data_IF_939479604616
#
_entry.id   IF_939479604616
#
_cell.length_a   1.000
_cell.length_b   1.000
_cell.length_c   1.000
_cell.angle_alpha   90.00
_cell.angle_beta   90.00
_cell.angle_gamma   90.00
#
_symmetry.space_group_name_H-M   'P 1'
#
loop_
_entity.id
_entity.type
_entity.pdbx_description
1 polymer ?
#
# COMPACT_ATOMS: atom_id res chain seq x y z
N UNK A 1 -4.36 32.20 14.61
CA UNK A 1 -4.72 31.07 13.76
C UNK A 1 -3.58 30.43 13.59
N UNK A 2 -2.92 29.13 14.33
CA UNK A 2 -2.12 28.40 14.31
C UNK A 2 -2.10 27.65 13.10
N UNK A 3 -0.85 27.67 12.28
CA UNK A 3 -0.21 26.72 11.36
C UNK A 3 0.21 25.62 12.02
N UNK A 4 -0.32 24.71 12.88
CA UNK A 4 0.31 23.65 13.24
C UNK A 4 0.70 22.19 12.39
N UNK A 5 1.90 22.18 12.69
CA UNK A 5 2.79 20.30 12.62
C UNK A 5 2.87 19.64 13.93
N UNK A 6 1.88 18.32 13.55
CA UNK A 6 1.72 17.78 14.50
C UNK A 6 2.29 16.44 14.14
N UNK A 7 3.09 15.84 15.09
CA UNK A 7 3.98 14.51 15.14
C UNK A 7 3.51 13.83 15.76
N UNK A 8 3.12 12.48 15.24
CA UNK A 8 3.13 11.42 15.99
C UNK A 8 3.97 9.96 15.90
N UNK A 9 4.83 9.91 16.85
CA UNK A 9 5.96 8.56 17.42
C UNK A 9 5.54 8.16 18.12
N UNK A 10 5.37 6.45 17.61
CA UNK A 10 4.71 5.43 18.08
C UNK A 10 5.42 4.33 17.51
N UNK A 11 6.03 3.11 18.36
CA UNK A 11 6.84 1.98 17.83
C UNK A 11 5.60 1.04 17.06
N UNK A 12 4.39 0.55 17.52
CA UNK A 12 3.47 0.15 17.53
C UNK A 12 3.12 0.74 16.30
N UNK A 13 3.64 0.65 14.74
CA UNK A 13 3.18 0.63 13.33
C UNK A 13 1.34 0.61 13.36
N UNK A 14 0.83 -0.01 13.35
CA UNK A 14 -0.55 -0.28 13.33
C UNK A 14 -1.57 0.53 14.18
N UNK A 15 -1.14 0.89 15.23
CA UNK A 15 -1.64 1.81 16.34
C UNK A 15 -1.55 3.21 16.01
N UNK A 16 0.01 3.49 15.70
CA UNK A 16 -0.03 4.90 14.81
C UNK A 16 -0.52 4.94 13.51
N UNK A 17 -0.50 4.24 12.72
CA UNK A 17 -1.39 4.52 11.89
C UNK A 17 -2.63 4.39 11.70
N UNK A 18 -3.70 4.10 12.41
CA UNK A 18 -4.58 3.65 12.65
C UNK A 18 -5.06 5.28 13.44
N UNK A 19 -4.16 5.99 14.41
CA UNK A 19 -4.60 6.84 14.74
C UNK A 19 -4.73 8.28 14.29
N UNK A 20 -3.27 8.27 13.39
CA UNK A 20 -3.39 9.03 12.10
C UNK A 20 -4.18 9.10 11.17
N UNK A 21 -4.85 8.09 10.49
CA UNK A 21 -6.12 7.81 10.00
C UNK A 21 -6.87 8.55 10.41
N UNK A 22 -7.36 8.32 11.52
CA UNK A 22 -9.09 8.86 12.58
C UNK A 22 -8.98 10.62 12.38
N UNK A 23 -7.52 10.75 12.80
CA UNK A 23 -7.00 12.18 12.89
C UNK A 23 -7.47 13.29 11.96
N UNK A 24 -6.66 12.62 10.78
CA UNK A 24 -7.26 13.14 9.07
C UNK A 24 -8.95 13.01 8.68
N UNK A 25 -9.31 12.21 9.30
CA UNK A 25 -10.92 12.34 8.82
C UNK A 25 -11.61 13.21 9.63
N UNK A 26 -11.25 13.58 10.91
CA UNK A 26 -11.77 15.13 11.59
C UNK A 26 -11.15 16.36 11.16
N UNK A 27 -10.60 16.73 10.06
CA UNK A 27 -9.65 18.19 9.67
C UNK A 27 -10.96 19.50 10.15
N UNK A 28 -9.42 20.01 10.51
CA UNK A 28 -9.60 21.47 10.35
C UNK A 28 -8.23 21.59 9.55
N UNK A 29 -8.66 22.82 8.93
CA UNK A 29 -7.84 23.16 7.41
C UNK A 29 -6.07 23.76 7.64
N UNK A 30 -6.00 23.77 8.86
CA UNK A 30 -4.79 24.65 9.46
C UNK A 30 -3.62 23.47 10.54
N UNK A 31 -3.93 22.28 10.52
CA UNK A 31 -3.03 21.33 11.24
C UNK A 31 -2.12 20.24 10.12
N UNK A 32 -1.22 20.18 9.73
CA UNK A 32 -0.39 19.13 9.12
C UNK A 32 -0.05 17.91 9.97
N UNK A 33 0.02 17.18 9.40
CA UNK A 33 0.22 15.86 10.29
C UNK A 33 1.30 15.27 10.08
N UNK A 34 2.34 14.18 10.67
CA UNK A 34 3.04 14.00 10.17
C UNK A 34 3.59 12.38 11.18
N UNK A 35 4.05 11.01 10.81
CA UNK A 35 3.46 10.23 11.59
C UNK A 35 5.27 9.36 11.00
N UNK A 36 5.86 9.18 12.52
CA UNK A 36 6.94 8.34 12.66
C UNK A 36 7.59 7.19 13.15
N UNK A 37 8.42 6.18 13.22
CA UNK A 37 8.04 5.05 14.04
C UNK A 37 9.43 5.23 15.16
N UNK A 38 10.22 6.06 14.69
CA UNK A 38 11.46 6.02 15.19
C UNK A 38 12.09 7.51 15.74
N UNK A 39 12.37 7.46 16.72
CA UNK A 39 12.65 8.84 17.41
C UNK A 39 13.81 9.63 16.64
N UNK A 40 14.94 8.83 15.80
CA UNK A 40 15.39 9.90 15.16
C UNK A 40 15.34 10.29 13.69
N UNK A 41 14.05 9.57 13.32
CA UNK A 41 13.48 10.20 12.03
C UNK A 41 12.47 11.81 12.62
N UNK A 42 12.15 11.51 13.87
CA UNK A 42 11.54 13.08 14.10
C UNK A 42 12.79 14.02 14.65
N UNK A 43 13.29 13.40 15.40
CA UNK A 43 15.20 14.53 15.49
C UNK A 43 15.20 15.09 14.05
N UNK A 44 15.58 14.61 13.15
CA UNK A 44 15.80 14.57 11.65
C UNK A 44 14.61 15.75 10.90
N UNK A 45 13.16 15.48 11.48
CA UNK A 45 12.02 16.06 11.32
C UNK A 45 12.63 17.46 11.44
N UNK A 46 12.36 17.76 12.90
CA UNK A 46 12.73 19.01 13.69
C UNK A 46 13.87 19.71 13.52
N UNK A 47 14.81 19.16 12.59
CA UNK A 47 15.85 20.42 12.42
C UNK A 47 15.15 20.90 11.31
N UNK A 48 14.41 20.59 10.44
CA UNK A 48 13.29 21.15 8.97
C UNK A 48 12.65 21.48 9.31
N UNK A 49 11.43 21.44 10.58
CA UNK A 49 10.57 21.71 10.41
C UNK A 49 10.19 22.03 11.87
N UNK A 50 9.70 23.12 12.48
CA UNK A 50 9.15 23.44 13.68
C UNK A 50 8.08 22.58 14.27
N UNK A 51 8.21 21.47 15.42
CA UNK A 51 7.07 20.33 16.23
C UNK A 51 6.48 21.15 16.86
N UNK A 52 5.00 21.70 16.46
CA UNK A 52 4.06 22.29 17.14
C UNK A 52 3.22 21.64 18.41
N UNK A 53 2.62 20.25 17.88
CA UNK A 53 2.37 19.16 18.43
C UNK A 53 2.87 17.80 18.69
N UNK A 54 3.55 16.91 20.09
CA UNK A 54 4.12 15.80 19.45
C UNK A 54 3.24 15.10 20.24
N UNK A 55 2.63 13.61 19.85
CA UNK A 55 2.10 12.56 20.49
C UNK A 55 3.19 11.60 20.41
N UNK A 56 3.89 11.18 21.28
CA UNK A 56 4.57 10.10 21.69
C UNK A 56 4.51 8.99 22.18
N UNK A 57 4.91 7.95 22.07
CA UNK A 57 4.51 6.26 22.96
C UNK A 57 5.67 7.06 24.36
N UNK A 58 5.00 6.34 25.53
CA UNK A 58 5.69 6.30 26.91
C UNK A 58 6.62 5.04 26.96
N UNK A 59 6.28 4.66 26.44
CA UNK A 59 8.11 3.24 25.75
C UNK A 59 9.10 4.36 25.66
N UNK A 60 9.41 5.54 25.45
CA UNK A 60 10.47 6.47 25.06
C UNK A 60 10.54 6.67 26.42
N UNK A 61 11.79 6.61 26.73
CA UNK A 61 12.29 7.81 28.11
C UNK A 61 12.09 9.23 28.36
N UNK A 62 11.91 9.64 29.52
CA UNK A 62 11.28 11.26 29.40
C UNK A 62 13.07 11.92 28.74
N UNK A 63 14.26 11.56 28.74
CA UNK A 63 15.34 12.05 28.41
C UNK A 63 15.24 11.58 26.93
N UNK A 64 15.14 11.02 26.26
CA UNK A 64 14.45 10.64 24.64
C UNK A 64 13.54 11.70 24.69
N UNK A 65 12.58 11.83 25.50
CA UNK A 65 11.29 12.59 24.79
C UNK A 65 11.65 14.13 24.92
N UNK A 66 12.56 14.94 25.63
CA UNK A 66 12.98 16.17 25.95
C UNK A 66 13.82 16.46 24.34
N UNK A 67 14.58 15.11 24.09
CA UNK A 67 15.85 16.01 22.74
C UNK A 67 14.46 16.60 21.43
N UNK A 68 13.30 16.07 21.53
CA UNK A 68 12.43 16.86 20.28
C UNK A 68 12.04 17.58 21.02
N UNK A 69 12.36 18.69 20.12
CA UNK A 69 11.31 20.28 20.88
C UNK A 69 10.20 20.49 20.26
N UNK A 70 8.54 20.74 21.25
CA UNK A 70 8.02 20.73 20.71
C UNK A 70 7.27 22.07 21.68
N UNK A 71 6.43 22.37 21.33
CA UNK A 71 5.31 23.64 21.89
C UNK A 71 4.04 22.85 23.06
N UNK A 72 3.66 21.76 22.58
CA UNK A 72 2.63 21.27 23.23
C UNK A 72 3.28 19.69 23.20
N UNK A 73 3.50 18.26 24.50
CA UNK A 73 3.56 17.19 24.14
C UNK A 73 2.21 16.31 25.10
N UNK A 74 2.08 15.59 24.03
CA UNK A 74 1.14 14.39 24.39
C UNK A 74 1.86 13.10 24.39
N UNK A 75 1.64 12.33 25.45
CA UNK A 75 2.49 10.80 25.64
C UNK A 75 1.18 10.12 26.00
N UNK A 76 1.33 9.03 24.81
CA UNK A 76 0.38 7.75 24.66
C UNK A 76 0.89 6.91 26.07
N UNK A 77 -0.38 6.36 26.92
CA UNK A 77 -0.09 6.02 28.09
C UNK A 77 -1.17 4.77 28.21
N UNK A 78 -0.31 3.63 28.85
CA UNK A 78 -1.60 2.46 28.59
C UNK A 78 -2.07 2.68 29.75
N UNK A 79 -1.72 3.48 31.09
CA UNK A 79 -2.15 3.53 32.48
C UNK A 79 -2.54 4.97 32.70
N UNK A 80 -3.44 5.35 33.36
CA UNK A 80 -3.89 6.76 33.72
C UNK A 80 -3.01 7.26 34.50
N UNK A 81 -2.62 6.43 35.75
CA UNK A 81 -1.42 6.69 36.85
C UNK A 81 0.26 6.27 36.67
N UNK A 82 0.59 6.16 35.29
CA UNK A 82 1.78 6.66 34.88
C UNK A 82 2.54 7.97 35.09
N UNK A 83 3.45 7.77 35.98
CA UNK A 83 3.88 9.60 36.23
C UNK A 83 4.44 10.34 34.83
N UNK A 84 4.21 11.15 34.15
CA UNK A 84 4.74 12.25 33.34
C UNK A 84 5.21 13.78 33.86
N UNK A 85 6.21 14.25 32.96
CA UNK A 85 6.64 15.41 33.24
C UNK A 85 5.69 16.66 33.43
N UNK A 86 6.30 17.44 33.91
CA UNK A 86 4.98 18.79 34.59
C UNK A 86 4.49 19.23 33.16
N UNK A 87 5.63 19.19 32.13
CA UNK A 87 5.43 19.95 30.58
C UNK A 87 4.68 18.48 29.88
N UNK A 88 3.79 17.78 29.89
CA UNK A 88 3.41 16.67 29.44
C UNK A 88 2.02 16.19 30.12
N UNK A 89 1.63 15.91 28.87
CA UNK A 89 0.11 16.08 29.12
C UNK A 89 0.01 14.48 28.74
N UNK A 90 -1.11 13.54 30.06
CA UNK A 90 -1.22 11.96 29.43
C UNK A 90 -2.28 11.69 28.77
N UNK A 91 -2.25 10.80 27.45
CA UNK A 91 -3.43 10.70 26.65
C UNK A 91 -3.89 9.49 26.87
N UNK A 92 -4.53 8.66 27.63
CA UNK A 92 -5.18 7.01 27.44
C UNK A 92 -5.29 6.58 26.09
N UNK A 93 -3.96 5.17 25.63
CA UNK A 93 -3.74 4.71 24.45
C UNK A 93 -5.32 3.92 23.86
N UNK A 94 -6.45 3.18 25.03
CA UNK A 94 -7.43 2.51 24.72
C UNK A 94 -8.66 3.28 24.83
N UNK A 95 -8.58 4.59 24.21
CA UNK A 95 -9.84 4.71 24.00
C UNK A 95 -10.22 5.48 22.13
N UNK A 96 -11.34 5.64 22.10
CA UNK A 96 -11.54 6.08 20.45
C UNK A 96 -10.64 7.41 20.05
N UNK A 97 -10.21 7.58 18.62
CA UNK A 97 -9.26 8.55 17.97
C UNK A 97 -9.69 9.40 18.00
N UNK A 98 -10.95 9.58 18.06
CA UNK A 98 -12.08 10.91 18.30
C UNK A 98 -11.86 11.85 19.64
N UNK A 99 -11.83 10.42 20.69
CA UNK A 99 -11.60 11.35 21.92
C UNK A 99 -10.08 11.53 22.18
N UNK A 100 -8.99 10.91 21.53
CA UNK A 100 -7.63 11.31 22.07
C UNK A 100 -7.55 12.43 21.16
N UNK A 101 -7.92 12.96 19.80
CA UNK A 101 -7.96 14.13 19.11
C UNK A 101 -8.89 14.88 20.13
N UNK A 102 -10.17 15.18 20.39
CA UNK A 102 -11.02 15.70 21.08
C UNK A 102 -10.18 16.44 22.52
N UNK A 103 -9.06 15.81 23.53
CA UNK A 103 -8.61 15.97 24.59
C UNK A 103 -7.17 16.52 23.81
N UNK A 104 -6.42 16.46 22.49
CA UNK A 104 -5.22 17.25 22.08
C UNK A 104 -5.81 18.56 21.49
N UNK A 105 -7.14 18.61 21.17
CA UNK A 105 -7.65 20.22 20.66
C UNK A 105 -8.93 21.06 21.05
N UNK A 106 -9.09 20.27 22.33
CA UNK A 106 -10.43 20.69 22.99
C UNK A 106 -9.97 20.52 24.68
N UNK A 107 -10.25 22.23 25.01
CA UNK A 107 -9.90 21.50 26.47
C UNK A 107 -11.68 20.65 27.45
N UNK A 108 -11.22 20.40 28.16
CA UNK A 108 -11.99 19.02 28.54
C UNK A 108 -13.47 19.11 28.28
N UNK A 109 -14.20 18.32 28.19
CA UNK A 109 -15.85 18.36 28.22
C UNK A 109 -15.84 17.58 29.80
N UNK A 110 -16.32 18.45 30.24
CA UNK A 110 -16.20 18.17 32.28
C UNK A 110 -17.60 17.07 32.17
N UNK A 111 -16.79 15.93 32.96
CA UNK A 111 -17.11 14.40 33.30
C UNK A 111 -19.12 14.74 33.36
N UNK A 112 -19.76 13.83 32.39
CA UNK A 112 -21.20 13.91 32.78
C UNK A 112 -20.80 12.29 33.92
N UNK A 113 -21.68 12.61 34.76
CA UNK A 113 -22.03 11.84 35.80
C UNK A 113 -23.04 10.82 35.04
N UNK A 114 -22.47 9.44 35.27
CA UNK A 114 -23.61 7.86 35.12
C UNK A 114 -24.17 8.01 35.90
N UNK A 115 -25.35 8.42 36.15
CA UNK A 115 -26.72 8.14 36.57
C UNK A 115 -26.94 6.77 36.17
N UNK A 116 -26.68 5.87 37.15
CA UNK A 116 -27.11 4.55 36.81
C UNK A 116 -28.67 4.20 36.48
N UNK A 117 -28.91 3.46 35.40
CA UNK A 117 -30.03 2.88 34.68
C UNK A 117 -29.66 1.24 34.74
N UNK A 118 -30.80 0.55 35.72
CA UNK A 118 -30.45 -1.06 35.95
C UNK A 118 -31.27 -1.40 34.96
N UNK A 119 -30.54 -2.56 34.93
CA UNK A 119 -31.33 -3.89 33.25
C UNK A 119 -32.62 -4.04 33.85
N UNK A 120 -33.74 -3.79 33.14
CA UNK A 120 -35.02 -4.70 33.33
C UNK A 120 -35.05 -5.79 32.45
N UNK A 121 -35.46 -7.27 32.69
CA UNK A 121 -35.30 -8.56 32.80
C UNK A 121 -36.92 -8.64 31.81
N UNK A 122 -37.51 -9.00 30.52
CA UNK A 122 -38.25 -9.65 29.98
C UNK A 122 -38.21 -11.33 30.63
N UNK A 123 -39.58 -11.99 30.76
CA UNK A 123 -39.79 -13.35 31.57
C UNK A 123 -40.01 -13.96 30.08
N UNK A 124 -40.39 -15.52 30.54
CA UNK A 124 -40.22 -16.69 30.34
C UNK A 124 -42.06 -16.35 29.26
N UNK A 125 -41.70 -17.87 28.51
CA UNK A 125 -43.16 -18.47 28.25
C UNK A 125 -42.27 -19.82 27.92
N UNK A 126 -42.92 -20.82 28.83
CA UNK A 126 -42.76 -22.64 28.82
C UNK A 126 -43.45 -22.83 27.55
N UNK A 127 -43.00 -24.37 26.91
CA UNK A 127 -43.14 -25.62 27.85
C UNK A 127 -43.67 -26.46 26.90
N UNK A 128 -42.04 -27.56 26.19
CA UNK A 128 -42.91 -29.12 27.23
C UNK A 128 -42.08 -29.89 26.54
N UNK A 129 -41.62 -31.33 27.33
CA UNK A 129 -41.40 -32.68 26.83
C UNK A 129 -39.78 -33.42 26.89
N UNK A 130 -39.35 -33.40 27.71
CA UNK A 130 -38.35 -34.42 28.07
C UNK A 130 -39.45 -36.02 27.05
N UNK A 131 -38.40 -37.00 26.37
CA UNK A 131 -37.72 -37.70 27.56
C UNK A 131 -36.38 -38.56 26.89
N UNK A 132 -35.38 -39.06 27.51
CA UNK A 132 -35.06 -40.44 27.59
C UNK A 132 -34.32 -41.65 26.36
N UNK A 133 -32.71 -41.42 25.85
CA UNK A 133 -32.35 -42.69 26.46
C UNK A 133 -31.09 -43.35 25.94
N UNK A 134 -30.11 -43.27 26.79
CA UNK A 134 -29.08 -44.37 26.84
C UNK A 134 -28.60 -45.18 26.02
N UNK A 135 -27.19 -45.02 25.33
CA UNK A 135 -26.17 -46.44 25.76
C UNK A 135 -24.86 -46.20 25.32
N UNK A 136 -24.39 -46.89 26.02
CA UNK A 136 -22.75 -47.21 26.36
C UNK A 136 -22.29 -47.79 24.84
N UNK A 137 -20.64 -47.02 24.86
CA UNK A 137 -18.98 -47.51 24.70
C UNK A 137 -18.78 -48.24 23.78
N UNK A 138 -17.02 -48.72 23.73
CA UNK A 138 -16.58 -47.70 23.05
C UNK A 138 -15.52 -48.57 21.50
N UNK A 139 -15.32 -48.52 20.84
CA UNK A 139 -13.78 -48.94 19.81
C UNK A 139 -13.12 -48.06 19.29
N UNK A 140 -11.67 -48.65 19.55
CA UNK A 140 -10.57 -47.94 18.87
C UNK A 140 -10.71 -48.42 16.91
N UNK A 141 -9.56 -47.24 16.67
CA UNK A 141 -8.81 -47.23 15.39
C UNK A 141 -8.07 -46.26 15.03
N UNK A 142 -6.95 -45.57 15.44
CA UNK A 142 -4.91 -45.80 15.47
C UNK A 142 -5.37 -46.05 14.29
N UNK A 143 -3.84 -45.02 13.46
CA UNK A 143 -3.05 -44.86 12.43
C UNK A 143 -3.20 -43.48 11.92
N UNK A 144 -1.94 -42.56 11.31
CA UNK A 144 -0.57 -42.41 11.75
C UNK A 144 0.02 -41.30 11.69
N UNK A 145 0.41 -40.33 12.02
CA UNK A 145 1.21 -39.61 11.37
C UNK A 145 2.53 -39.83 10.74
N UNK A 146 2.72 -39.38 9.85
CA UNK A 146 4.45 -39.49 9.63
C UNK A 146 5.33 -38.15 9.76
N UNK A 147 5.68 -37.83 10.69
CA UNK A 147 7.09 -36.91 10.25
C UNK A 147 8.55 -37.65 9.13
N UNK A 148 9.10 -36.88 8.95
CA UNK A 148 10.24 -36.54 8.58
C UNK A 148 11.11 -35.75 7.61
N UNK A 149 12.18 -34.80 8.40
CA UNK A 149 13.16 -34.24 7.41
C UNK A 149 14.31 -35.07 6.88
N UNK A 150 15.22 -34.42 6.22
CA UNK A 150 15.95 -34.63 5.26
C UNK A 150 15.50 -35.11 4.08
N UNK A 151 15.97 -34.70 3.03
CA UNK A 151 17.44 -34.14 2.49
C UNK A 151 17.70 -33.20 1.19
N UNK A 152 18.30 -32.43 0.99
CA UNK A 152 18.96 -31.49 -0.01
C UNK A 152 18.13 -30.53 -1.06
N UNK A 153 19.16 -29.67 -1.47
CA UNK A 153 20.61 -29.23 -1.51
C UNK A 153 20.79 -27.51 -1.18
N UNK A 154 21.61 -27.50 -0.72
CA UNK A 154 21.92 -25.78 -0.59
C UNK A 154 22.52 -25.11 -2.06
N UNK A 155 21.93 -24.13 -2.37
CA UNK A 155 22.42 -23.13 -2.72
C UNK A 155 22.67 -21.60 -2.22
N UNK A 156 23.00 -21.78 -1.59
CA UNK A 156 23.58 -20.07 -0.67
C UNK A 156 24.14 -19.15 -1.82
N UNK A 157 23.46 -18.53 -2.47
CA UNK A 157 24.39 -17.22 -2.85
C UNK A 157 23.82 -16.36 -2.02
N UNK A 158 25.13 -16.00 -1.46
CA UNK A 158 24.91 -14.47 -0.58
C UNK A 158 24.54 -13.28 -1.60
N UNK A 159 23.01 -13.15 -0.93
CA UNK A 159 22.32 -11.68 -1.09
C UNK A 159 23.03 -10.96 -0.36
N UNK A 160 24.23 -10.25 -1.30
CA UNK A 160 23.91 -9.03 -0.71
C UNK A 160 23.04 -7.87 -0.20
N UNK A 161 22.83 -7.39 1.19
CA UNK A 161 21.60 -6.79 1.73
C UNK A 161 21.13 -5.61 0.80
N UNK A 162 20.75 -5.71 -0.03
CA UNK A 162 20.41 -4.40 -0.86
C UNK A 162 19.55 -3.45 0.66
N UNK A 163 19.61 -2.14 0.62
CA UNK A 163 19.54 -1.35 1.84
C UNK A 163 18.18 -0.75 0.98
N UNK A 164 17.22 -1.44 1.72
CA UNK A 164 15.45 -1.05 1.68
C UNK A 164 15.58 0.54 1.92
N UNK A 165 14.96 1.42 0.91
CA UNK A 165 14.79 3.12 1.03
C UNK A 165 13.31 3.23 1.49
N UNK A 166 13.54 3.61 2.78
CA UNK A 166 12.36 3.79 3.55
C UNK A 166 11.47 4.16 3.32
N UNK A 167 10.17 3.71 3.18
CA UNK A 167 8.09 3.46 2.74
C UNK A 167 8.34 5.32 2.76
N UNK A 168 8.41 5.72 1.42
CA UNK A 168 8.60 7.17 0.76
C UNK A 168 7.35 8.01 1.63
N UNK A 169 7.67 8.92 2.58
CA UNK A 169 6.97 9.92 3.33
C UNK A 169 6.28 10.46 2.15
N UNK A 170 4.69 10.66 2.15
CA UNK A 170 3.91 11.41 1.42
C UNK A 170 3.78 13.03 1.40
N UNK A 171 4.80 13.37 0.66
CA UNK A 171 5.29 14.75 0.46
C UNK A 171 4.98 15.54 -0.96
N UNK A 172 4.21 16.41 -1.53
CA UNK A 172 3.96 17.08 -2.13
C UNK A 172 5.28 18.16 -2.27
N UNK A 173 6.09 18.14 -2.71
CA UNK A 173 7.09 18.62 -3.62
C UNK A 173 6.49 19.41 -4.55
N UNK A 174 6.81 20.71 -4.95
CA UNK A 174 7.23 20.94 -6.46
C UNK A 174 7.97 19.99 -7.83
N UNK A 175 7.36 19.46 -8.23
CA UNK A 175 7.50 18.09 -9.06
C UNK A 175 7.67 18.87 -10.26
N UNK A 176 8.52 18.33 -10.88
CA UNK A 176 8.92 17.79 -12.75
C UNK A 176 7.67 16.85 -13.27
N UNK A 177 6.77 17.13 -14.14
CA UNK A 177 5.29 16.57 -14.16
C UNK A 177 5.63 14.85 -14.22
N UNK A 178 5.01 14.14 -13.64
CA UNK A 178 5.55 12.46 -13.33
C UNK A 178 5.30 12.05 -14.75
N UNK A 179 5.72 11.06 -15.19
CA UNK A 179 5.51 10.09 -15.90
C UNK A 179 5.24 8.60 -16.07
N UNK A 180 3.73 8.73 -17.00
CA UNK A 180 3.48 7.18 -17.32
C UNK A 180 3.97 6.18 -18.26
N UNK A 181 4.33 4.89 -17.69
CA UNK A 181 5.44 4.53 -19.00
C UNK A 181 4.32 3.29 -19.30
N UNK A 182 3.68 3.01 -19.93
CA UNK A 182 3.16 1.35 -20.52
C UNK A 182 3.97 0.79 -21.12
N UNK A 183 3.94 -0.57 -20.75
CA UNK A 183 4.47 -1.93 -20.88
C UNK A 183 3.21 -2.56 -21.78
N UNK A 184 3.47 -2.78 -23.42
CA UNK A 184 2.26 -3.54 -23.75
C UNK A 184 3.22 -4.24 -24.92
N UNK A 185 2.49 -5.59 -25.26
CA UNK A 185 3.05 -6.37 -26.54
C UNK A 185 2.32 -6.84 -27.42
N UNK A 186 1.58 -7.26 -28.83
CA UNK A 186 0.57 -7.85 -29.05
C UNK A 186 0.85 -9.34 -28.62
N UNK A 187 2.12 -10.06 -28.33
CA UNK A 187 2.85 -10.97 -28.68
C UNK A 187 3.35 -11.98 -26.73
N UNK A 188 2.55 -12.37 -26.79
CA UNK A 188 2.25 -13.56 -24.92
C UNK A 188 3.74 -14.13 -25.05
N UNK A 189 3.86 -14.24 -23.65
CA UNK A 189 4.50 -15.55 -23.44
C UNK A 189 6.03 -14.62 -23.75
N UNK A 190 6.55 -13.61 -23.50
CA UNK A 190 7.56 -13.04 -23.76
C UNK A 190 8.86 -12.54 -22.53
N UNK A 191 7.92 -12.86 -21.57
CA UNK A 191 8.69 -12.20 -20.08
C UNK A 191 8.57 -10.89 -20.10
N UNK A 192 7.16 -10.35 -20.83
CA UNK A 192 6.86 -8.77 -20.53
C UNK A 192 6.41 -8.61 -18.62
N UNK A 193 5.86 -9.23 -18.10
CA UNK A 193 6.04 -8.89 -16.61
C UNK A 193 7.32 -9.10 -15.73
N UNK A 194 7.96 -9.73 -16.26
CA UNK A 194 9.85 -9.66 -15.88
C UNK A 194 10.21 -8.17 -16.29
N UNK A 195 10.47 -7.93 -17.52
CA UNK A 195 11.11 -6.79 -18.18
C UNK A 195 10.28 -5.49 -17.78
N UNK A 196 9.05 -5.31 -17.31
CA UNK A 196 8.41 -4.25 -16.46
C UNK A 196 8.80 -4.16 -15.30
N UNK A 197 8.72 -4.94 -14.50
CA UNK A 197 9.76 -5.26 -13.34
C UNK A 197 10.95 -4.89 -13.27
N UNK A 198 12.06 -5.23 -13.86
CA UNK A 198 13.11 -4.77 -13.85
C UNK A 198 13.57 -3.67 -14.28
N UNK A 199 12.65 -3.02 -15.35
CA UNK A 199 12.53 -1.59 -16.14
C UNK A 199 11.89 -0.67 -14.77
N UNK A 200 11.07 -0.93 -14.06
CA UNK A 200 10.84 -0.07 -12.80
C UNK A 200 11.81 -0.28 -11.61
N UNK A 201 12.28 -1.16 -11.53
CA UNK A 201 13.56 -1.31 -10.06
C UNK A 201 14.83 -0.42 -10.88
N UNK A 202 15.38 -0.40 -12.31
CA UNK A 202 15.97 0.76 -12.53
C UNK A 202 15.84 2.25 -12.65
N UNK A 203 14.50 2.12 -12.85
CA UNK A 203 13.84 3.83 -12.49
C UNK A 203 13.84 4.02 -11.05
N UNK A 204 13.42 3.47 -9.99
CA UNK A 204 13.14 3.28 -8.58
C UNK A 204 14.41 3.64 -7.88
N UNK A 205 16.06 3.40 -8.58
CA UNK A 205 16.93 3.57 -8.03
C UNK A 205 17.48 5.19 -8.07
N UNK A 206 16.25 5.84 -8.75
CA UNK A 206 17.18 7.52 -9.35
C UNK A 206 15.54 8.17 -8.35
N UNK A 207 14.89 7.65 -8.84
CA UNK A 207 13.09 8.33 -8.56
C UNK A 207 12.44 7.53 -7.83
N UNK A 208 11.18 8.20 -7.32
CA UNK A 208 10.19 7.31 -6.49
C UNK A 208 9.59 6.79 -7.97
N UNK A 209 9.26 5.65 -7.90
CA UNK A 209 8.70 4.70 -9.28
C UNK A 209 7.43 3.46 -8.64
N UNK A 210 6.47 3.69 -8.93
CA UNK A 210 5.88 2.39 -8.86
C UNK A 210 4.75 2.14 -9.57
N UNK A 211 4.72 0.25 -9.63
CA UNK A 211 4.65 -0.03 -10.71
C UNK A 211 3.28 -0.99 -10.20
N UNK A 212 2.14 -1.00 -11.40
CA UNK A 212 1.09 -1.26 -11.47
C UNK A 212 0.47 -2.81 -12.46
N UNK A 213 0.34 -3.07 -11.84
CA UNK A 213 -0.23 -4.85 -13.06
C UNK A 213 -1.64 -4.46 -13.33
N UNK A 214 -1.97 -4.30 -14.82
CA UNK A 214 -3.00 -4.42 -15.58
C UNK A 214 -3.25 -5.55 -16.43
N UNK A 215 -2.63 -6.96 -16.38
CA UNK A 215 -3.01 -8.33 -16.93
C UNK A 215 -3.88 -9.26 -15.86
N UNK A 216 -4.38 -9.90 -17.15
CA UNK A 216 -5.93 -10.61 -16.54
C UNK A 216 -5.05 -11.77 -15.35
N UNK A 217 -3.66 -12.32 -15.68
CA UNK A 217 -3.04 -13.60 -14.70
C UNK A 217 -1.60 -12.51 -14.88
N UNK A 218 -1.42 -11.82 -13.39
CA UNK A 218 -0.39 -11.12 -12.83
C UNK A 218 0.90 -12.32 -12.42
N UNK A 219 0.59 -13.09 -12.26
CA UNK A 219 1.38 -14.55 -11.24
C UNK A 219 1.42 -14.33 -10.08
N UNK A 220 0.74 -13.75 -9.54
CA UNK A 220 0.34 -13.58 -7.84
C UNK A 220 2.09 -13.78 -6.94
N UNK A 221 2.17 -14.28 -6.40
CA UNK A 221 3.19 -14.39 -5.18
C UNK A 221 4.85 -14.92 -5.63
N UNK A 222 4.77 -15.43 -7.16
CA UNK A 222 5.66 -15.48 -7.60
C UNK A 222 6.20 -14.27 -8.02
N UNK A 223 6.00 -12.89 -8.29
CA UNK A 223 6.48 -11.26 -8.77
C UNK A 223 6.24 -11.39 -7.32
N UNK A 224 5.10 -11.08 -6.60
CA UNK A 224 4.55 -10.54 -5.61
C UNK A 224 4.24 -10.89 -3.88
N UNK A 225 5.77 -11.24 -4.11
CA UNK A 225 6.07 -12.06 -2.50
C UNK A 225 5.66 -11.10 -1.31
N UNK A 226 5.22 -9.78 -1.20
CA UNK A 226 4.51 -9.03 -0.26
C UNK A 226 2.81 -9.57 0.54
N UNK A 227 2.23 -9.79 1.45
CA UNK A 227 1.25 -9.97 1.63
C UNK A 227 0.71 -8.46 2.00
N UNK A 228 0.47 -7.84 2.00
CA UNK A 228 0.04 -6.49 2.03
C UNK A 228 -1.99 -6.25 2.30
N UNK A 229 -2.16 -7.34 1.67
CA UNK A 229 -4.04 -8.09 2.05
C UNK A 229 -4.68 -6.93 1.12
N UNK A 230 -3.84 -5.65 0.86
CA UNK A 230 -4.98 -4.74 -0.14
C UNK A 230 -4.15 -4.89 -1.68
N UNK A 231 -5.44 -4.85 -2.53
CA UNK A 231 -4.63 -4.49 -4.11
C UNK A 231 -5.61 -3.45 -4.93
N UNK A 232 -5.39 -3.54 -6.09
CA UNK A 232 -5.33 -2.42 -6.98
C UNK A 232 -7.11 -1.86 -6.92
N UNK A 233 -7.81 -2.91 -6.38
CA UNK A 233 -9.63 -2.62 -6.95
C UNK A 233 -9.42 -2.11 -5.49
N UNK A 234 -9.10 -2.07 -4.21
CA UNK A 234 -9.15 -1.19 -2.89
C UNK A 234 -8.54 -0.04 -3.01
N UNK A 235 -7.95 0.05 -3.95
CA UNK A 235 -7.18 1.66 -4.46
C UNK A 235 -8.14 1.88 -5.64
N UNK A 236 -8.20 2.15 -6.76
CA UNK A 236 -9.50 2.22 -7.39
C UNK A 236 -10.61 2.75 -6.59
N UNK A 237 -10.87 2.31 -5.28
CA UNK A 237 -11.84 2.25 -4.38
C UNK A 237 -11.85 3.15 -3.80
N UNK A 238 -10.58 3.98 -3.48
CA UNK A 238 -10.22 4.86 -2.88
C UNK A 238 -9.90 6.26 -3.57
N UNK A 239 -9.41 5.89 -4.86
CA UNK A 239 -9.50 7.13 -5.82
C UNK A 239 -11.25 7.73 -6.26
N UNK A 240 -12.52 6.93 -6.37
CA UNK A 240 -13.31 7.11 -6.34
C UNK A 240 -13.94 8.22 -5.29
N UNK A 241 -13.53 7.68 -4.25
CA UNK A 241 -14.11 8.93 -3.07
C UNK A 241 -13.69 10.25 -2.61
N UNK A 242 -12.59 10.68 -4.15
CA UNK A 242 -12.19 12.19 -4.25
C UNK A 242 -11.85 13.03 -2.84
N UNK A 243 -12.31 12.17 -1.95
CA UNK A 243 -11.79 13.13 -0.90
C UNK A 243 -10.68 12.75 0.27
N UNK A 244 -10.04 11.50 0.09
CA UNK A 244 -9.05 10.87 0.75
C UNK A 244 -7.37 11.59 -0.33
N UNK A 245 -6.11 10.89 0.63
CA UNK A 245 -4.81 11.37 0.02
C UNK A 245 -4.65 10.10 -0.27
N UNK A 246 -4.50 10.04 -1.43
CA UNK A 246 -4.40 8.63 -2.26
C UNK A 246 -2.80 8.32 -1.69
N UNK A 247 -1.94 9.10 -1.71
CA UNK A 247 -0.85 9.01 -2.07
C UNK A 247 -0.36 8.27 -0.57
N UNK A 248 -1.22 8.62 0.81
CA UNK A 248 -1.27 7.87 2.05
C UNK A 248 -1.90 6.61 1.77
N UNK A 249 -2.97 6.41 0.99
CA UNK A 249 -3.62 4.87 0.77
C UNK A 249 -2.46 3.91 0.71
N UNK A 250 -1.87 4.51 -0.70
CA UNK A 250 -0.46 3.80 -1.60
C UNK A 250 0.80 3.46 -0.81
N UNK A 251 1.16 4.64 0.34
CA UNK A 251 2.31 4.36 0.89
C UNK A 251 1.58 3.04 2.34
N UNK A 252 0.52 2.91 2.71
CA UNK A 252 0.43 1.74 3.33
C UNK A 252 -0.45 0.64 2.78
N UNK A 253 -0.62 0.56 1.27
CA UNK A 253 -1.03 -0.56 0.52
C UNK A 253 0.37 -1.65 -0.29
N UNK A 254 1.11 -0.38 -0.42
CA UNK A 254 1.95 -0.62 -1.40
C UNK A 254 3.38 -2.05 -0.83
N UNK A 255 3.99 -3.03 -0.97
CA UNK A 255 4.88 -3.89 -1.71
C UNK A 255 5.63 -3.09 -1.98
N UNK A 256 7.03 -3.85 -1.91
CA UNK A 256 8.25 -3.40 -2.28
C UNK A 256 8.85 -4.13 -3.30
N UNK A 257 9.80 -4.52 -4.23
CA UNK A 257 10.54 -5.19 -4.38
C UNK A 257 12.09 -4.29 -4.80
N UNK A 258 12.86 -4.68 -3.80
CA UNK A 258 14.37 -3.33 -3.48
C UNK A 258 13.54 -2.21 -3.86
N UNK A 259 13.60 -0.56 -4.29
CA UNK A 259 13.16 0.31 -3.73
C UNK A 259 11.67 0.27 -4.91
N UNK A 260 11.35 -0.47 -5.42
CA UNK A 260 10.42 -0.01 -6.55
C UNK A 260 9.40 -0.48 -5.55
N UNK A 261 8.11 0.55 -5.43
CA UNK A 261 6.39 0.10 -4.86
C UNK A 261 6.01 -0.46 -5.67
N UNK A 262 5.18 -1.11 -5.24
CA UNK A 262 4.12 -1.98 -6.07
C UNK A 262 2.87 -2.20 -5.57
N UNK A 263 1.36 -1.92 -6.19
CA UNK A 263 0.20 -2.06 -5.47
C UNK A 263 0.24 -3.51 -6.23
N UNK A 264 -0.54 -4.47 -5.11
CA UNK A 264 -1.03 -5.52 -5.73
C UNK A 264 -2.12 -5.73 -6.73
N UNK A 265 -1.81 -6.79 -7.89
CA UNK A 265 -2.37 -6.83 -8.90
C UNK A 265 -4.21 -7.30 -8.25
N UNK A 266 -5.22 -7.19 -9.44
CA UNK A 266 -6.28 -7.65 -8.69
C UNK A 266 -6.82 -9.57 -8.94
N UNK A 267 -6.85 -9.91 -7.90
CA UNK A 267 -7.00 -11.94 -8.08
C UNK A 267 -8.15 -12.34 -8.79
N UNK A 268 -9.16 -11.35 -9.27
CA UNK A 268 -10.63 -11.49 -9.99
C UNK A 268 -10.37 -11.21 -10.80
N UNK A 269 -10.47 -11.26 -12.07
CA UNK A 269 -10.50 -10.63 -13.63
C UNK A 269 -11.59 -10.06 -13.98
N UNK A 270 -12.62 -10.71 -13.16
CA UNK A 270 -14.13 -9.95 -13.34
C UNK A 270 -13.85 -8.55 -13.23
N UNK A 271 -13.51 -8.16 -11.78
CA UNK A 271 -13.11 -6.70 -11.46
C UNK A 271 -12.17 -5.92 -11.81
N UNK A 272 -11.16 -6.52 -13.05
CA UNK A 272 -10.27 -5.50 -13.42
C UNK A 272 -10.91 -5.96 -14.73
N UNK A 273 -12.08 -6.01 -15.27
CA UNK A 273 -13.01 -5.94 -16.53
C UNK A 273 -13.86 -5.13 -16.32
N UNK A 274 -14.73 -4.99 -15.18
CA UNK A 274 -15.73 -4.06 -14.88
C UNK A 274 -14.93 -2.15 -14.56
N UNK A 275 -13.73 -2.10 -14.52
CA UNK A 275 -12.98 -0.95 -14.61
C UNK A 275 -12.81 -0.02 -15.67
N UNK A 276 -13.74 0.63 -16.34
CA UNK A 276 -13.99 1.46 -17.70
C UNK A 276 -11.88 2.67 -17.23
N UNK A 277 -12.29 2.17 -18.82
CA UNK A 277 -10.74 3.04 -19.25
C UNK A 277 -10.80 4.28 -18.29
N UNK A 278 -11.75 5.41 -18.23
CA UNK A 278 -11.67 6.48 -18.07
C UNK A 278 -11.41 6.53 -16.48
N UNK A 279 -11.66 5.28 -15.60
CA UNK A 279 -11.70 5.17 -14.18
C UNK A 279 -9.86 4.70 -13.88
N UNK A 280 -9.66 4.20 -15.03
CA UNK A 280 -8.27 4.04 -15.16
C UNK A 280 -7.32 5.13 -15.36
N UNK A 281 -7.79 5.86 -16.09
CA UNK A 281 -6.91 7.20 -16.39
C UNK A 281 -7.26 8.24 -15.24
N UNK A 282 -8.10 8.41 -14.87
CA UNK A 282 -8.28 9.28 -13.83
C UNK A 282 -7.56 8.84 -12.36
N UNK A 283 -7.27 7.19 -11.93
CA UNK A 283 -5.97 6.51 -11.32
C UNK A 283 -4.73 7.34 -11.71
N UNK A 284 -4.47 6.98 -12.39
CA UNK A 284 -3.15 7.40 -13.03
C UNK A 284 -2.68 9.26 -13.03
N UNK A 285 -3.69 9.67 -13.17
CA UNK A 285 -3.75 11.32 -13.15
C UNK A 285 -3.76 11.27 -11.72
N UNK A 286 -4.16 11.13 -10.88
CA UNK A 286 -4.72 11.16 -9.43
C UNK A 286 -2.78 10.88 -9.16
N UNK A 287 -2.28 9.83 -8.91
CA UNK A 287 -1.19 9.13 -8.91
C UNK A 287 -0.13 10.23 -8.93
N UNK A 288 0.02 10.48 -10.28
CA UNK A 288 0.81 11.13 -10.77
C UNK A 288 0.70 13.13 -10.57
N UNK A 289 -0.16 13.70 -10.28
CA UNK A 289 -0.45 15.03 -9.87
C UNK A 289 -0.81 14.94 -8.26
N UNK A 290 -1.04 13.96 -7.56
CA UNK A 290 -1.19 14.01 -6.19
C UNK A 290 -0.18 13.19 -5.36
N UNK A 291 0.19 11.86 -5.44
CA UNK A 291 1.10 11.19 -5.12
C UNK A 291 2.57 11.83 -5.53
N UNK A 292 4.06 10.73 -4.68
CA UNK A 292 4.95 10.83 -4.20
C UNK A 292 5.19 10.56 -5.55
N UNK A 293 4.97 9.80 -6.70
CA UNK A 293 5.67 9.15 -7.79
C UNK A 293 5.89 10.16 -9.16
N UNK A 294 6.80 9.75 -9.72
CA UNK A 294 7.68 10.40 -10.80
C UNK A 294 7.75 9.52 -12.22
N UNK A 295 8.08 8.31 -11.67
CA UNK A 295 7.50 7.12 -12.75
C UNK A 295 6.64 6.30 -12.18
N UNK A 296 5.59 6.01 -12.88
CA UNK A 296 4.40 5.17 -12.90
C UNK A 296 4.40 4.03 -14.16
N UNK A 297 4.68 2.57 -13.94
CA UNK A 297 4.68 1.46 -15.12
C UNK A 297 3.74 0.81 -14.82
N UNK A 298 2.90 1.22 -15.93
CA UNK A 298 1.98 0.18 -16.49
C UNK A 298 2.32 -1.52 -16.95
N UNK A 299 1.90 -2.29 -16.71
CA UNK A 299 2.10 -3.60 -17.40
C UNK A 299 0.72 -3.95 -17.70
N UNK A 300 0.63 -3.73 -19.16
CA UNK A 300 -1.11 -4.26 -19.47
C UNK A 300 -1.31 -5.25 -20.33
N UNK A 301 -1.94 -5.41 -19.89
CA UNK A 301 -3.14 -7.18 -20.69
C UNK A 301 -3.62 -6.57 -21.72
N UNK A 302 -4.22 -7.29 -22.69
CA UNK A 302 -5.92 -7.30 -23.57
C UNK A 302 -6.59 -7.20 -22.78
N UNK A 303 -7.01 -7.59 -21.88
CA UNK A 303 -8.45 -7.33 -20.77
C UNK A 303 -8.71 -6.00 -20.84
N UNK A 304 -7.45 -5.39 -20.28
CA UNK A 304 -8.20 -3.72 -19.48
C UNK A 304 -9.00 -3.41 -20.88
N UNK A 305 -9.85 -2.74 -19.76
CA UNK A 305 -10.86 -1.14 -21.06
C UNK A 305 -9.80 -0.70 -21.01
N UNK A 306 -10.16 0.38 -22.69
CA UNK A 306 -9.79 1.22 -22.78
C UNK A 306 -8.05 1.13 -23.13
N UNK A 307 -7.86 0.35 -23.48
CA UNK A 307 -6.20 -0.07 -23.62
C UNK A 307 -5.38 0.91 -24.35
N UNK A 308 -6.22 1.07 -25.24
CA UNK A 308 -5.92 2.44 -26.59
C UNK A 308 -5.49 3.60 -25.83
N UNK A 309 -6.60 3.79 -25.00
CA UNK A 309 -6.39 5.02 -24.53
C UNK A 309 -5.41 5.27 -23.22
N UNK A 310 -5.07 3.96 -22.73
CA UNK A 310 -4.46 3.81 -21.66
C UNK A 310 -2.77 4.53 -22.86
N UNK A 311 -2.24 3.32 -23.63
CA UNK A 311 -1.70 3.68 -23.68
C UNK A 311 -1.44 5.04 -24.77
N UNK A 312 -2.37 5.64 -25.63
CA UNK A 312 -2.43 7.14 -25.50
C UNK A 312 -2.12 8.39 -24.73
N UNK A 313 -2.60 7.88 -23.31
CA UNK A 313 -1.91 8.96 -22.02
C UNK A 313 -0.54 8.61 -22.00
N UNK A 314 -0.14 7.47 -21.84
CA UNK A 314 1.28 7.24 -21.90
C UNK A 314 2.10 8.42 -22.28
N UNK A 315 3.36 8.50 -21.61
CA UNK A 315 4.20 9.38 -21.84
C UNK A 315 5.39 8.60 -22.77
N UNK A 316 5.61 7.17 -22.46
CA UNK A 316 6.49 6.21 -23.64
C UNK A 316 5.89 5.14 -23.52
N UNK A 317 5.60 4.48 -24.68
CA UNK A 317 5.04 2.86 -24.48
C UNK A 317 6.42 2.01 -25.05
N UNK A 318 7.15 1.13 -24.10
CA UNK A 318 7.54 0.21 -24.55
C UNK A 318 7.00 -1.36 -24.73
N UNK A 319 7.68 -1.53 -26.47
CA UNK A 319 6.81 -2.89 -26.54
C UNK A 319 7.92 -3.96 -26.77
N UNK A 320 8.21 -4.72 -25.43
CA UNK A 320 9.04 -5.78 -25.79
C UNK A 320 8.72 -7.04 -26.81
N UNK A 321 9.60 -7.27 -27.50
CA UNK A 321 9.33 -8.51 -28.59
C UNK A 321 10.51 -9.66 -28.43
N UNK A 322 10.27 -10.90 -28.89
CA UNK A 322 11.26 -11.79 -29.40
C UNK A 322 11.70 -11.54 -30.78
N UNK A 323 12.64 -12.06 -30.92
CA UNK A 323 13.39 -12.41 -32.88
C UNK A 323 12.73 -13.45 -33.46
N UNK A 324 11.49 -13.52 -33.58
CA UNK A 324 11.09 -14.86 -34.32
C UNK A 324 9.82 -13.91 -35.93
N UNK A 325 9.47 -15.16 -36.76
CA UNK A 325 8.52 -14.76 -37.71
C UNK A 325 7.65 -14.40 -37.34
N UNK A 326 6.72 -15.38 -36.17
CA UNK A 326 5.74 -14.92 -36.23
C UNK A 326 5.08 -14.03 -34.78
N UNK A 327 6.28 -13.30 -33.79
CA UNK A 327 5.98 -12.01 -33.73
C UNK A 327 6.47 -10.99 -34.31
N UNK A 328 7.53 -10.92 -35.35
CA UNK A 328 6.96 -9.87 -36.56
C UNK A 328 6.05 -9.44 -37.08
N UNK A 329 5.49 -10.92 -37.63
CA UNK A 329 3.81 -10.36 -38.08
C UNK A 329 2.92 -9.97 -37.00
N UNK A 330 2.81 -10.46 -36.26
CA UNK A 330 2.07 -9.87 -34.97
C UNK A 330 2.45 -8.48 -34.89
N UNK A 331 3.39 -7.71 -34.46
CA UNK A 331 3.79 -6.60 -34.78
C UNK A 331 3.37 -5.75 -35.67
N UNK A 332 3.61 -6.04 -36.95
CA UNK A 332 3.39 -5.50 -38.16
C UNK A 332 1.20 -5.49 -37.92
N UNK A 333 1.16 -6.41 -37.73
CA UNK A 333 -0.58 -6.32 -37.57
C UNK A 333 -1.28 -5.40 -36.66
N UNK A 334 -0.22 -5.15 -34.91
CA UNK A 334 -0.57 -4.37 -34.49
C UNK A 334 -0.15 -3.18 -35.06
N UNK A 335 0.72 -2.57 -35.48
CA UNK A 335 0.95 -1.36 -35.77
C UNK A 335 0.42 -1.28 -36.78
N UNK A 336 -0.45 -1.30 -38.01
CA UNK A 336 -1.00 -1.24 -38.80
C UNK A 336 -2.39 -0.90 -38.44
N UNK A 337 -2.66 -2.05 -37.80
CA UNK A 337 -4.19 -1.58 -37.12
C UNK A 337 -4.29 -0.18 -36.21
N UNK A 338 -3.12 0.10 -35.27
CA UNK A 338 -3.14 1.55 -34.75
C UNK A 338 -3.02 2.71 -35.91
N UNK A 339 -2.08 2.37 -36.90
CA UNK A 339 -2.60 3.21 -38.15
C UNK A 339 -3.34 3.46 -38.60
N UNK A 340 -4.84 2.17 -39.14
CA UNK A 340 -5.81 2.02 -39.92
C UNK A 340 -6.77 3.01 -38.93
N UNK A 341 -6.79 2.60 -37.31
CA UNK A 341 -7.55 3.17 -36.56
C UNK A 341 -7.12 5.01 -36.08
N UNK A 342 -6.18 5.96 -36.57
CA UNK A 342 -5.91 7.08 -36.13
C UNK A 342 -5.01 7.24 -35.09
N UNK A 343 -4.58 5.71 -34.43
CA UNK A 343 -3.53 6.25 -33.36
C UNK A 343 -2.41 5.91 -33.61
N UNK A 344 -2.17 6.85 -34.41
CA UNK A 344 -0.62 6.68 -34.84
C UNK A 344 0.45 7.40 -33.37
N UNK A 345 -0.07 8.27 -33.20
CA UNK A 345 0.54 8.63 -31.54
C UNK A 345 1.27 7.85 -30.81
N UNK A 346 0.59 6.64 -30.81
CA UNK A 346 1.07 5.33 -29.95
C UNK A 346 2.41 4.92 -30.82
N UNK A 347 2.12 4.93 -31.46
CA UNK A 347 4.07 4.33 -32.15
C UNK A 347 5.03 5.56 -32.18
N UNK A 348 4.77 6.88 -32.38
CA UNK A 348 5.59 7.86 -32.13
C UNK A 348 6.44 7.59 -30.68
N UNK A 349 5.59 7.31 -29.90
CA UNK A 349 5.99 7.42 -28.41
C UNK A 349 6.25 5.77 -28.14
N UNK A 350 6.21 5.05 -28.95
CA UNK A 350 6.71 3.39 -28.54
C UNK A 350 8.44 3.00 -28.74
N UNK A 351 8.91 2.29 -27.91
CA UNK A 351 10.30 2.49 -28.10
C UNK A 351 9.92 0.29 -27.99
N UNK A 352 10.52 0.15 -28.66
CA UNK A 352 10.32 -1.68 -29.62
C UNK A 352 11.89 -2.22 -28.66
N UNK A 353 11.65 -3.34 -27.28
CA UNK A 353 12.77 -3.69 -27.07
C UNK A 353 12.51 -5.16 -27.36
N UNK A 354 13.90 -5.77 -27.82
CA UNK A 354 14.38 -6.75 -28.15
C UNK A 354 14.62 -7.66 -27.05
N UNK A 355 13.90 -9.10 -26.62
CA UNK A 355 14.32 -9.45 -25.24
C UNK A 355 15.06 -10.73 -25.90
N UNK A 356 15.66 -11.16 -25.03
CA UNK A 356 17.19 -12.05 -25.40
C UNK A 356 16.49 -13.08 -24.50
N UNK A 357 16.38 -14.51 -24.71
CA UNK A 357 15.75 -15.60 -24.15
C UNK A 357 17.51 -16.14 -23.74
N UNK A 358 17.76 -16.27 -22.77
CA UNK A 358 19.26 -16.38 -21.45
C UNK A 358 18.68 -18.24 -22.36
N UNK A 359 19.36 -19.05 -22.72
CA UNK A 359 18.97 -20.29 -22.21
C UNK A 359 20.58 -20.91 -21.32
N UNK A 360 20.38 -21.08 -19.98
CA UNK A 360 21.40 -21.53 -19.29
C UNK A 360 20.75 -22.83 -18.86
N UNK A 361 21.74 -24.12 -19.64
CA UNK A 361 21.67 -25.11 -19.42
C UNK A 361 20.07 -26.25 -19.93
N UNK A 362 19.92 -25.92 -21.24
CA UNK A 362 18.90 -26.65 -21.99
C UNK A 362 17.85 -26.33 -21.36
N UNK A 363 16.87 -25.44 -20.61
CA UNK A 363 15.84 -24.95 -19.87
C UNK A 363 15.37 -23.91 -20.33
N UNK A 364 14.56 -23.71 -21.50
CA UNK A 364 14.43 -22.09 -21.84
C UNK A 364 13.42 -21.66 -20.33
N UNK A 365 14.12 -20.62 -19.51
CA UNK A 365 13.77 -19.78 -18.83
C UNK A 365 12.75 -18.48 -19.45
N UNK A 366 12.02 -18.32 -19.33
CA UNK A 366 10.60 -17.20 -19.93
C UNK A 366 11.69 -16.03 -19.01
#
# INVERSE_FOLDING_TARGET
>A
MYEGNLVICDQEQQYARNLLQMFARNRTSDVQMYLFHTLEEVEKFAEQKKVHTLLIDKEYSLAQREKIPAIERFVLVKNRQEPLAENETGVFRYQSAEDIWSQMYHDPVPKQNKKKSTPEKPKEAERSKRTQKTKADPKKQKLREPKTLAERRHITQEAKVDKRRPKAAAGYGTREKGELIGIYSPIHRIGKTRFALELGKEFARKEPALYLNLEEYAGGSYYFPDQTGQNLADLLYYSRQEKGNLGLRISTMAGQDGSLDYILPMPYVQDMQEVSGEEWLRLFEQILEHCIYQKVILDLGDSVDGLFQILEACHTVYTPYIEDETARAKLTQYSENLRKTGRERILEKTIQKKLSIAVKGGKVQW
#
